data_IF_372967976670
#
_entry.id   IF_372967976670
#
_cell.length_a   1.000
_cell.length_b   1.000
_cell.length_c   1.000
_cell.angle_alpha   90.00
_cell.angle_beta   90.00
_cell.angle_gamma   90.00
#
_symmetry.space_group_name_H-M   'P 1'
#
loop_
_entity.id
_entity.type
_entity.pdbx_description
1 polymer ?
#
# COMPACT_ATOMS: atom_id res chain seq x y z
N UNK A 1 1.48 -12.31 13.60
CA UNK A 1 0.36 -11.03 13.44
C UNK A 1 0.14 -11.01 12.09
N UNK A 2 0.31 -11.44 11.11
CA UNK A 2 0.31 -11.30 9.55
C UNK A 2 -1.29 -12.03 9.59
N UNK A 3 -1.44 -13.16 10.48
CA UNK A 3 -2.77 -13.86 10.73
C UNK A 3 -4.42 -13.47 10.86
N UNK A 4 -3.34 -12.54 11.64
CA UNK A 4 -4.89 -11.69 12.58
C UNK A 4 -5.21 -10.45 11.58
N UNK A 5 -3.72 -9.70 11.09
CA UNK A 5 -4.11 -8.83 10.20
C UNK A 5 -5.22 -9.24 8.77
N UNK A 6 -4.80 -10.23 8.33
CA UNK A 6 -5.84 -10.70 7.31
C UNK A 6 -7.21 -11.17 7.96
N UNK A 7 -7.64 -11.68 9.00
CA UNK A 7 -8.99 -11.82 9.86
C UNK A 7 -9.84 -10.16 9.76
N UNK A 8 -8.73 -9.60 10.40
CA UNK A 8 -9.53 -8.39 10.55
C UNK A 8 -9.78 -7.27 9.35
N UNK A 9 -9.17 -7.40 8.11
CA UNK A 9 -9.11 -6.90 7.27
C UNK A 9 -10.34 -7.50 6.53
N UNK A 10 -10.41 -9.03 6.35
CA UNK A 10 -11.59 -9.93 6.16
C UNK A 10 -12.94 -9.29 6.58
N UNK A 11 -13.00 -8.89 7.79
CA UNK A 11 -14.10 -8.22 8.51
C UNK A 11 -14.59 -7.38 8.16
N UNK A 12 -13.34 -6.52 8.14
CA UNK A 12 -13.17 -5.18 7.79
C UNK A 12 -13.90 -4.61 6.09
N UNK A 13 -13.64 -5.23 5.03
CA UNK A 13 -13.90 -5.60 3.37
C UNK A 13 -14.99 -5.71 3.80
N UNK A 14 -15.81 -6.66 4.37
CA UNK A 14 -17.02 -7.36 4.36
C UNK A 14 -17.71 -6.49 4.87
N UNK A 15 -17.56 -5.29 5.61
CA UNK A 15 -18.33 -4.82 6.42
C UNK A 15 -18.56 -3.15 5.39
N UNK A 16 -17.55 -2.70 5.24
CA UNK A 16 -17.34 -1.81 4.19
C UNK A 16 -17.20 -1.58 2.73
N UNK A 17 -18.36 -1.41 2.49
CA UNK A 17 -18.34 -1.83 0.73
C UNK A 17 -17.76 -0.59 -0.16
N UNK A 18 -17.22 0.35 0.18
CA UNK A 18 -16.35 1.65 -0.16
C UNK A 18 -15.08 1.10 -0.11
N UNK A 19 -14.62 0.02 0.57
CA UNK A 19 -13.07 -0.68 0.35
C UNK A 19 -13.13 -1.62 -0.42
N UNK A 20 -12.28 -1.17 -1.69
CA UNK A 20 -12.26 -1.74 -2.81
C UNK A 20 -10.83 -2.59 -3.65
N UNK A 21 -9.76 -1.63 -2.30
CA UNK A 21 -8.51 -2.76 -2.25
C UNK A 21 -7.59 -2.55 -0.35
N UNK A 22 -7.00 -3.24 -0.20
CA UNK A 22 -5.88 -3.14 0.69
C UNK A 22 -5.05 -3.81 0.26
N UNK A 23 -3.67 -3.11 0.77
CA UNK A 23 -2.49 -3.32 0.44
C UNK A 23 -1.74 -2.94 2.16
N UNK A 24 -1.09 -4.50 2.79
CA UNK A 24 -0.32 -4.90 3.89
C UNK A 24 1.42 -4.10 2.91
N UNK A 25 1.54 -2.90 3.88
CA UNK A 25 3.27 -2.81 3.20
C UNK A 25 4.06 -2.68 4.41
N UNK A 26 5.00 -1.97 4.30
CA UNK A 26 5.97 -1.84 5.13
C UNK A 26 6.63 -3.21 6.08
N UNK A 27 7.33 -3.06 7.14
CA UNK A 27 7.92 -3.86 8.11
C UNK A 27 7.45 -5.25 8.26
N UNK A 28 5.92 -5.17 8.17
CA UNK A 28 5.51 -6.80 8.08
C UNK A 28 5.16 -7.37 7.56
N UNK A 29 5.11 -6.04 6.25
CA UNK A 29 4.67 -7.04 4.64
C UNK A 29 6.11 -7.79 4.32
N UNK A 30 7.57 -7.25 4.54
CA UNK A 30 8.97 -7.45 4.50
C UNK A 30 9.51 -8.71 5.30
N UNK A 31 8.51 -9.32 6.50
CA UNK A 31 8.83 -10.15 7.44
C UNK A 31 10.22 -9.59 8.23
N UNK A 32 10.03 -7.80 8.49
CA UNK A 32 11.02 -7.67 9.26
C UNK A 32 10.79 -7.14 10.52
N UNK A 33 9.24 -7.28 10.62
CA UNK A 33 8.92 -6.98 11.92
C UNK A 33 9.44 -6.95 13.18
N UNK A 34 9.46 -6.22 14.30
CA UNK A 34 9.12 -6.29 15.72
C UNK A 34 8.19 -6.01 16.66
N UNK A 35 8.46 -6.65 17.67
CA UNK A 35 7.19 -6.34 18.91
C UNK A 35 6.68 -4.87 18.74
N UNK A 36 7.29 -4.00 18.29
CA UNK A 36 7.33 -2.13 18.36
C UNK A 36 6.68 -2.00 16.85
N UNK A 37 6.78 -2.96 15.84
CA UNK A 37 6.06 -2.24 14.40
C UNK A 37 5.09 -2.35 14.47
N UNK A 38 4.66 -1.35 13.88
CA UNK A 38 3.35 -0.49 13.07
C UNK A 38 2.64 -1.54 12.12
N UNK A 39 1.59 -1.85 12.09
CA UNK A 39 1.10 -1.82 10.93
C UNK A 39 0.27 -1.36 9.73
N UNK A 40 1.18 -1.11 8.61
CA UNK A 40 1.44 -0.46 7.83
C UNK A 40 0.17 -1.14 6.39
N UNK A 41 -1.28 0.06 6.56
CA UNK A 41 -1.84 -0.53 5.37
C UNK A 41 -2.16 0.56 4.37
N UNK A 42 -2.16 0.38 3.35
CA UNK A 42 -3.31 1.33 1.98
C UNK A 42 -4.51 0.84 2.05
N UNK A 43 -5.37 1.47 2.34
CA UNK A 43 -6.83 1.28 1.83
C UNK A 43 -7.04 2.19 0.57
N UNK A 44 -7.68 1.21 -0.28
CA UNK A 44 -8.01 2.16 -1.94
C UNK A 44 -9.43 1.75 -1.51
N UNK A 45 -10.20 3.11 -2.15
CA UNK A 45 -11.30 3.30 -2.02
C UNK A 45 -12.04 3.81 -3.22
N UNK A 46 -13.38 3.28 -3.35
CA UNK A 46 -14.02 3.36 -4.32
C UNK A 46 -15.84 4.33 -3.90
N UNK A 47 -16.01 5.12 -5.06
CA UNK A 47 -17.45 5.74 -4.30
C UNK A 47 -17.56 6.63 -3.50
N UNK A 48 -16.12 6.63 -2.18
CA UNK A 48 -16.07 7.24 -1.31
C UNK A 48 -16.63 8.72 -1.07
N UNK A 49 -17.88 9.11 -0.63
CA UNK A 49 -18.03 10.71 -0.63
C UNK A 49 -18.23 11.16 0.64
N UNK A 50 -16.78 11.27 1.12
CA UNK A 50 -16.04 12.01 1.76
C UNK A 50 -15.64 13.18 1.70
N UNK A 51 -15.53 14.34 1.99
CA UNK A 51 -14.74 15.94 1.70
C UNK A 51 -13.49 15.21 2.03
N UNK A 52 -12.24 16.05 0.97
CA UNK A 52 -11.03 15.28 0.70
C UNK A 52 -10.21 15.64 2.29
N UNK A 53 -10.76 17.04 2.87
CA UNK A 53 -9.78 17.44 4.01
C UNK A 53 -10.15 16.50 5.33
N UNK A 54 -10.97 15.17 5.06
CA UNK A 54 -11.67 14.76 6.37
C UNK A 54 -11.52 13.56 6.09
N UNK A 55 -11.30 13.11 4.60
CA UNK A 55 -11.48 11.93 4.37
C UNK A 55 -10.18 10.75 4.54
N UNK A 56 -8.71 11.22 5.26
CA UNK A 56 -7.36 10.38 5.68
C UNK A 56 -8.34 10.02 7.39
N UNK A 57 -8.97 11.04 8.23
CA UNK A 57 -9.35 10.85 9.09
C UNK A 57 -10.37 9.97 9.35
N UNK A 58 -11.91 10.00 8.50
CA UNK A 58 -12.80 9.05 8.50
C UNK A 58 -12.28 8.04 8.19
N UNK A 59 -11.31 7.35 7.29
CA UNK A 59 -10.57 6.51 6.75
C UNK A 59 -10.03 5.48 7.64
N UNK A 60 -9.43 6.58 8.50
CA UNK A 60 -8.30 5.90 9.49
C UNK A 60 -9.58 5.65 10.54
N UNK A 61 -10.28 6.23 10.77
CA UNK A 61 -11.72 6.03 12.34
C UNK A 61 -12.13 4.44 11.64
N UNK A 62 -12.26 4.33 10.43
CA UNK A 62 -13.18 3.17 9.95
C UNK A 62 -12.10 2.07 10.76
N UNK A 63 -11.12 2.13 9.68
CA UNK A 63 -10.58 0.64 9.61
C UNK A 63 -9.73 0.61 11.28
N UNK A 64 -9.11 1.70 12.01
CA UNK A 64 -8.84 1.16 13.32
C UNK A 64 -9.89 0.61 14.37
N UNK A 65 -11.29 0.77 14.40
CA UNK A 65 -12.02 -0.18 14.58
C UNK A 65 -12.08 -1.59 14.46
N UNK A 66 -11.43 -1.90 13.70
CA UNK A 66 -10.89 -3.27 13.13
C UNK A 66 -9.84 -3.87 14.04
N UNK A 67 -8.98 -2.96 14.77
CA UNK A 67 -7.92 -3.53 15.35
C UNK A 67 -7.40 -3.18 16.51
N UNK A 68 -7.22 -4.11 17.32
CA UNK A 68 -6.71 -3.64 18.98
C UNK A 68 -6.11 -2.62 19.07
N UNK A 69 -6.62 -2.05 19.94
CA UNK A 69 -6.05 -0.53 20.85
C UNK A 69 -4.24 -0.87 20.62
N UNK A 70 -3.88 -1.85 21.39
CA UNK A 70 -2.68 -2.40 21.52
C UNK A 70 -1.85 -2.31 20.57
N UNK A 71 -2.48 -2.31 18.99
CA UNK A 71 -1.75 -2.30 17.68
C UNK A 71 -1.36 -1.18 17.49
N UNK A 72 -0.28 -0.46 16.81
CA UNK A 72 0.41 0.50 16.18
C UNK A 72 -0.27 0.41 14.74
N UNK A 73 -1.03 1.66 14.73
CA UNK A 73 -1.66 1.47 12.65
C UNK A 73 -1.56 2.48 12.57
N UNK A 74 -1.04 2.60 11.26
CA UNK A 74 -0.13 3.40 10.03
C UNK A 74 -1.30 2.99 8.12
N UNK A 75 -2.35 4.35 8.77
CA UNK A 75 -2.97 3.76 7.72
C UNK A 75 -2.77 5.28 6.85
N UNK A 76 -3.03 4.33 5.09
CA UNK A 76 -2.63 5.31 3.97
C UNK A 76 -3.75 5.26 2.85
N UNK A 77 -4.03 5.98 2.62
CA UNK A 77 -5.67 5.89 1.48
C UNK A 77 -5.70 6.68 0.45
N UNK A 78 -6.10 6.29 -0.32
CA UNK A 78 -6.19 6.70 -2.11
C UNK A 78 -6.97 6.09 -3.21
N UNK A 79 -7.44 6.90 -3.95
CA UNK A 79 -9.13 6.43 -5.14
C UNK A 79 -8.36 4.98 -5.54
N UNK A 80 -8.94 3.98 -5.81
CA UNK A 80 -8.55 2.33 -6.04
C UNK A 80 -7.75 3.09 -7.73
N UNK A 81 -8.46 3.55 -8.69
CA UNK A 81 -8.52 3.83 -9.80
C UNK A 81 -7.30 4.65 -10.07
N UNK A 82 -7.05 5.64 -8.88
CA UNK A 82 -6.28 6.46 -9.11
C UNK A 82 -5.07 5.92 -8.69
N UNK A 83 -4.71 4.80 -8.04
CA UNK A 83 -3.53 4.21 -7.47
C UNK A 83 -3.27 2.90 -9.19
N UNK A 84 -4.08 2.59 -9.13
CA UNK A 84 -3.91 1.52 -10.83
C UNK A 84 -3.35 2.13 -11.96
N UNK A 85 -4.05 3.81 -12.08
CA UNK A 85 -3.54 4.43 -13.06
C UNK A 85 -2.53 5.26 -12.42
N UNK A 86 -1.40 5.66 -11.58
CA UNK A 86 -0.09 5.68 -11.13
C UNK A 86 0.75 6.19 -12.17
N UNK A 87 1.12 7.41 -12.87
CA UNK A 87 2.14 7.68 -13.48
C UNK A 87 3.52 7.90 -12.94
N UNK A 88 3.06 9.02 -11.64
CA UNK A 88 3.92 9.03 -11.28
C UNK A 88 4.66 8.66 -9.61
N UNK A 89 5.42 7.92 -9.68
CA UNK A 89 6.45 7.01 -8.57
C UNK A 89 6.85 7.92 -7.36
N UNK A 90 5.84 8.11 -6.23
CA UNK A 90 6.93 8.74 -5.37
C UNK A 90 7.56 7.26 -4.46
N UNK A 91 8.45 7.96 -3.79
CA UNK A 91 9.37 6.71 -3.19
C UNK A 91 8.60 5.70 -2.03
N UNK A 92 7.24 6.87 -1.72
CA UNK A 92 6.22 6.23 -0.91
C UNK A 92 5.32 4.74 -1.58
N UNK A 93 4.59 5.35 -2.89
CA UNK A 93 4.16 4.41 -3.78
C UNK A 93 4.96 3.38 -4.29
N UNK A 94 6.01 3.43 -4.60
CA UNK A 94 7.15 2.82 -5.10
C UNK A 94 7.42 1.88 -4.17
N UNK A 95 7.83 2.01 -2.68
CA UNK A 95 7.98 0.68 -1.85
C UNK A 95 6.57 0.30 -1.08
N UNK A 96 5.24 0.87 -1.29
CA UNK A 96 4.13 0.34 -1.58
C UNK A 96 4.07 -0.91 -2.39
N UNK A 97 3.81 -0.43 -4.06
CA UNK A 97 3.85 -1.42 -4.65
C UNK A 97 5.00 -2.70 -4.79
N UNK A 98 6.36 -2.20 -4.66
CA UNK A 98 7.33 -3.27 -4.53
C UNK A 98 7.66 -4.12 -3.09
N UNK A 99 6.74 -3.51 -1.84
CA UNK A 99 6.69 -4.71 -0.96
C UNK A 99 5.50 -4.93 -0.13
N UNK A 100 4.62 -4.81 -1.46
CA UNK A 100 2.97 -4.60 -0.82
C UNK A 100 1.92 -5.83 -0.92
N UNK A 101 2.02 -6.65 -0.15
CA UNK A 101 1.26 -7.84 -0.10
C UNK A 101 -0.79 -7.36 -0.44
N UNK A 102 -0.98 -7.54 -1.15
CA UNK A 102 -2.39 -7.64 -1.88
C UNK A 102 -3.51 -8.15 -0.71
N UNK A 103 -4.18 -7.76 0.17
CA UNK A 103 -4.56 -8.67 1.10
C UNK A 103 -6.33 -8.67 0.83
N UNK A 104 -6.62 -7.49 -0.27
CA UNK A 104 -8.29 -7.68 -0.93
C UNK A 104 -8.17 -6.95 -1.82
N UNK A 105 -8.52 -7.12 -3.15
CA UNK A 105 -8.73 -6.53 -4.15
C UNK A 105 -10.25 -7.17 -4.68
N UNK A 106 -11.49 -5.90 -4.95
CA UNK A 106 -12.71 -6.05 -5.30
C UNK A 106 -12.91 -6.78 -6.84
N UNK A 107 -11.61 -5.78 -7.88
CA UNK A 107 -11.38 -5.86 -9.03
C UNK A 107 -10.79 -6.79 -9.39
N UNK A 108 -9.87 -7.81 -8.66
CA UNK A 108 -8.85 -8.82 -9.00
C UNK A 108 -7.93 -8.27 -9.89
N UNK A 109 -7.78 -6.36 -10.20
CA UNK A 109 -6.50 -6.13 -11.01
C UNK A 109 -5.43 -5.23 -10.40
N UNK A 110 -5.38 -5.27 -9.09
CA UNK A 110 -4.28 -4.70 -8.63
C UNK A 110 -2.82 -5.55 -8.23
N UNK A 111 -3.27 -7.18 -7.69
CA UNK A 111 -1.95 -7.89 -8.02
C UNK A 111 -1.46 -7.71 -9.58
N UNK A 112 -1.86 -8.12 -10.12
CA UNK A 112 -1.41 -7.77 -11.45
C UNK A 112 -0.82 -6.39 -12.33
N UNK A 113 -1.58 -5.01 -11.42
CA UNK A 113 -0.89 -3.79 -11.50
C UNK A 113 0.52 -3.82 -11.34
N UNK A 114 0.45 -4.15 -10.00
CA UNK A 114 1.95 -4.03 -8.92
C UNK A 114 2.73 -4.97 -9.12
N UNK A 115 2.71 -6.47 -10.03
CA UNK A 115 3.42 -7.10 -10.79
C UNK A 115 3.81 -6.40 -11.70
N UNK A 116 3.10 -5.53 -13.03
CA UNK A 116 4.06 -5.34 -13.76
C UNK A 116 4.54 -4.03 -13.76
N UNK A 117 4.16 -3.57 -12.89
CA UNK A 117 4.99 -1.99 -12.71
C UNK A 117 6.34 -2.72 -12.09
N UNK A 118 6.57 -3.74 -11.27
CA UNK A 118 7.74 -4.57 -10.78
C UNK A 118 8.37 -4.70 -11.95
N UNK A 119 7.88 -5.71 -12.61
CA UNK A 119 8.79 -5.71 -14.15
C UNK A 119 9.32 -4.80 -14.67
N UNK A 120 8.50 -3.44 -15.08
CA UNK A 120 9.08 -2.44 -15.73
C UNK A 120 9.97 -1.77 -14.73
N UNK A 121 9.69 -1.76 -13.49
CA UNK A 121 10.76 -0.67 -12.29
C UNK A 121 12.02 -1.59 -12.73
N UNK A 122 12.29 -3.06 -13.18
CA UNK A 122 13.43 -3.89 -13.27
C UNK A 122 13.73 -3.51 -14.93
N UNK A 123 13.42 -3.72 -15.67
CA UNK A 123 13.77 -3.05 -17.10
C UNK A 123 14.40 -2.10 -16.88
N UNK A 124 13.50 -0.64 -16.55
CA UNK A 124 13.96 0.55 -15.74
C UNK A 124 15.31 0.34 -15.30
N UNK A 125 15.56 -0.29 -14.89
CA UNK A 125 17.42 -0.68 -13.86
C UNK A 125 17.22 0.00 -12.74
N UNK A 126 15.49 0.48 -11.92
CA UNK A 126 15.76 0.75 -10.57
C UNK A 126 16.21 -0.17 -9.94
N UNK A 127 17.06 0.00 -8.78
CA UNK A 127 17.74 -1.51 -8.07
C UNK A 127 17.63 -0.64 -6.51
N UNK A 128 16.60 -1.36 -5.38
CA UNK A 128 16.48 -1.42 -4.32
C UNK A 128 17.97 -1.49 -3.30
N UNK A 129 18.16 -0.81 -2.84
CA UNK A 129 19.56 -1.43 -1.99
C UNK A 129 19.01 -1.18 -0.28
N UNK A 130 19.33 -2.41 0.93
CA UNK A 130 19.35 -2.11 2.01
C UNK A 130 20.46 -1.50 2.94
N UNK A 131 20.29 -0.76 3.72
CA UNK A 131 21.51 -0.47 4.51
C UNK A 131 21.28 -0.47 6.16
N UNK A 132 21.70 -1.16 7.15
CA UNK A 132 20.94 -1.57 8.30
C UNK A 132 19.38 -1.97 8.37
N UNK A 133 18.64 -1.02 8.75
CA UNK A 133 17.21 -0.69 8.74
C UNK A 133 16.88 -0.24 7.63
N UNK A 134 17.28 0.53 6.84
CA UNK A 134 16.78 1.56 5.68
C UNK A 134 16.84 1.00 4.76
N UNK A 135 16.03 1.40 3.29
CA UNK A 135 16.14 1.43 2.27
C UNK A 135 16.46 2.15 1.25
N UNK A 136 16.94 2.60 0.31
CA UNK A 136 17.11 3.53 -0.45
C UNK A 136 16.80 3.09 -1.95
N UNK A 137 16.83 3.80 -3.06
CA UNK A 137 16.55 3.60 -4.14
C UNK A 137 17.69 3.72 -5.23
N UNK A 138 18.42 3.16 -6.12
CA UNK A 138 19.69 3.87 -6.90
C UNK A 138 18.93 4.01 -8.07
N UNK A 139 18.96 5.29 -8.81
CA UNK A 139 18.17 5.52 -10.01
C UNK A 139 19.47 5.11 -10.80
N UNK A 140 18.67 4.80 -12.33
CA UNK A 140 19.49 4.48 -13.20
C UNK A 140 20.19 5.74 -13.81
N UNK A 141 19.92 7.02 -13.65
CA UNK A 141 20.30 8.27 -14.05
C UNK A 141 20.47 9.34 -12.73
N UNK A 142 20.91 10.02 -12.06
CA UNK A 142 20.84 10.82 -10.83
C UNK A 142 19.73 12.00 -11.59
N UNK A 143 18.87 11.99 -10.68
CA UNK A 143 17.72 13.22 -11.08
C UNK A 143 16.54 12.40 -11.94
N UNK A 144 17.14 11.15 -12.70
CA UNK A 144 15.51 10.89 -13.29
C UNK A 144 14.56 10.78 -12.64
N UNK A 145 12.96 11.26 -13.32
CA UNK A 145 11.89 10.82 -12.88
C UNK A 145 11.02 9.51 -13.05
N UNK A 146 11.07 8.69 -11.73
CA UNK A 146 10.51 6.84 -12.59
C UNK A 146 8.97 7.54 -12.77
N UNK A 147 8.39 7.17 -14.00
CA UNK A 147 7.32 7.45 -14.53
C UNK A 147 7.09 5.68 -15.16
N UNK A 148 5.56 5.58 -15.50
CA UNK A 148 5.41 4.40 -15.07
C UNK A 148 4.69 4.21 -16.90
N UNK A 149 5.36 3.32 -17.49
CA UNK A 149 4.26 3.15 -19.03
C UNK A 149 3.20 2.07 -18.69
N UNK A 150 3.11 1.07 -17.65
CA UNK A 150 2.21 0.34 -17.36
C UNK A 150 0.53 0.94 -18.03
N UNK A 151 0.17 0.07 -18.70
CA UNK A 151 -1.56 0.44 -19.20
C UNK A 151 -2.29 -0.86 -18.71
#
# INVERSE_FOLDING_TARGET
>A
MRELVFQRVRRMVSENKFIAGDVLFGSLARGEETERSDVDLLILWDGLKVNSSRRHVYVYEVVSKYFPSTLRLTVLEMEYTSFIKVKKLTPLILNIIYDGIVLYDKYGRLREFMKKVREELKVKGLKRRKTGRTYYWILPKPGAKVRLEVE
#
